data_IF_033895265732
#
_entry.id   IF_033895265732
#
_cell.length_a   1.000
_cell.length_b   1.000
_cell.length_c   1.000
_cell.angle_alpha   90.00
_cell.angle_beta   90.00
_cell.angle_gamma   90.00
#
_symmetry.space_group_name_H-M   'P 1'
#
loop_
_entity.id
_entity.type
_entity.pdbx_description
1 polymer ?
#
# COMPACT_ATOMS: atom_id res chain seq x y z
N UNK A 1 23.53 -53.29 -57.01
CA UNK A 1 24.51 -53.95 -56.87
C UNK A 1 24.74 -53.81 -55.17
N UNK A 2 24.64 -54.83 -55.21
CA UNK A 2 24.70 -56.29 -54.16
C UNK A 2 26.29 -56.30 -53.37
N UNK A 3 26.16 -56.55 -51.97
CA UNK A 3 26.46 -57.17 -51.25
C UNK A 3 28.07 -57.35 -51.01
N UNK A 4 28.46 -57.49 -49.65
CA UNK A 4 27.73 -58.67 -48.77
C UNK A 4 28.55 -57.99 -46.74
N UNK A 5 27.76 -58.61 -45.90
CA UNK A 5 28.42 -59.11 -44.89
C UNK A 5 29.68 -60.43 -44.45
N UNK A 6 30.48 -60.03 -43.70
CA UNK A 6 30.60 -61.39 -43.41
C UNK A 6 30.63 -61.39 -41.94
N UNK A 7 30.03 -62.40 -40.82
CA UNK A 7 30.18 -62.96 -39.49
C UNK A 7 31.32 -63.59 -38.53
N UNK A 8 31.38 -63.14 -37.98
CA UNK A 8 32.63 -63.36 -36.72
C UNK A 8 32.00 -64.17 -35.51
N UNK A 9 31.79 -64.94 -34.96
CA UNK A 9 32.11 -65.93 -33.95
C UNK A 9 31.96 -65.39 -32.88
N UNK A 10 31.12 -66.28 -31.91
CA UNK A 10 31.55 -66.18 -30.03
C UNK A 10 32.46 -66.96 -30.08
N UNK A 11 33.54 -66.41 -28.98
CA UNK A 11 34.55 -67.43 -27.70
C UNK A 11 34.28 -67.24 -26.59
N UNK A 12 33.49 -67.92 -25.82
CA UNK A 12 33.42 -68.07 -24.59
C UNK A 12 34.68 -67.93 -23.92
N UNK A 13 35.17 -66.58 -22.67
CA UNK A 13 35.88 -66.98 -21.46
C UNK A 13 35.08 -67.10 -20.37
N UNK A 14 34.85 -68.14 -20.15
CA UNK A 14 34.27 -67.85 -18.18
C UNK A 14 35.43 -68.13 -17.44
N UNK A 15 35.93 -67.31 -16.58
CA UNK A 15 36.66 -66.91 -15.35
C UNK A 15 37.11 -65.97 -14.69
N UNK A 16 36.50 -64.85 -14.45
CA UNK A 16 36.06 -63.95 -13.42
C UNK A 16 35.20 -63.28 -12.80
N UNK A 17 34.09 -64.03 -12.33
CA UNK A 17 33.23 -63.62 -11.22
C UNK A 17 33.06 -63.61 -10.05
N UNK A 18 34.21 -64.08 -9.27
CA UNK A 18 33.87 -64.34 -7.99
C UNK A 18 35.00 -63.48 -6.98
N UNK A 19 35.44 -62.61 -7.53
CA UNK A 19 35.72 -61.59 -6.69
C UNK A 19 35.39 -59.65 -6.40
N UNK A 20 34.42 -59.86 -6.98
CA UNK A 20 33.38 -58.61 -7.43
C UNK A 20 32.50 -58.85 -6.36
N UNK A 21 31.94 -60.03 -5.56
CA UNK A 21 30.96 -59.93 -4.79
C UNK A 21 30.58 -59.31 -3.24
N UNK A 22 32.24 -59.64 -2.85
CA UNK A 22 32.91 -59.55 -1.84
C UNK A 22 32.85 -57.95 -1.42
N UNK A 23 33.22 -57.16 -2.40
CA UNK A 23 33.85 -55.66 -2.31
C UNK A 23 32.44 -54.78 -1.97
N UNK A 24 31.60 -55.66 -2.57
CA UNK A 24 29.65 -54.65 -2.85
C UNK A 24 29.48 -54.67 -1.35
N UNK A 25 29.54 -55.42 -0.20
CA UNK A 25 28.97 -55.44 0.66
C UNK A 25 29.68 -54.72 1.79
N UNK A 26 31.06 -54.40 1.65
CA UNK A 26 31.60 -53.20 2.67
C UNK A 26 30.85 -51.90 2.49
N UNK A 27 30.39 -51.43 1.65
CA UNK A 27 29.88 -50.10 1.29
C UNK A 27 28.98 -49.84 1.72
N UNK A 28 27.70 -50.76 2.38
CA UNK A 28 26.41 -50.21 2.97
C UNK A 28 26.32 -50.12 4.56
N UNK A 29 27.65 -49.89 5.03
CA UNK A 29 27.48 -49.06 6.60
C UNK A 29 27.95 -47.89 6.71
N UNK A 30 27.65 -47.21 5.49
CA UNK A 30 28.01 -45.81 5.59
C UNK A 30 26.69 -45.25 6.66
N UNK A 31 27.03 -45.07 7.64
CA UNK A 31 26.22 -43.89 8.62
C UNK A 31 25.09 -43.16 7.72
N UNK A 32 24.31 -43.31 7.06
CA UNK A 32 23.15 -42.08 7.44
C UNK A 32 22.90 -41.19 8.28
N UNK A 33 23.69 -40.44 8.29
CA UNK A 33 22.95 -39.23 9.46
C UNK A 33 22.20 -38.92 8.22
N UNK A 34 20.83 -39.35 8.22
CA UNK A 34 19.47 -38.44 8.47
C UNK A 34 19.82 -37.05 9.11
N UNK A 35 20.57 -36.04 8.60
CA UNK A 35 20.13 -35.21 9.06
C UNK A 35 18.70 -34.76 8.19
N UNK A 36 18.06 -34.78 9.63
CA UNK A 36 16.62 -34.49 9.19
C UNK A 36 16.53 -32.87 8.89
N UNK A 37 16.32 -33.25 7.20
CA UNK A 37 16.15 -32.14 6.55
C UNK A 37 14.91 -31.45 7.43
N UNK A 38 15.24 -30.15 8.82
CA UNK A 38 14.53 -29.27 9.37
C UNK A 38 13.00 -29.19 7.88
N UNK A 39 11.70 -29.84 8.02
CA UNK A 39 10.62 -29.79 7.18
C UNK A 39 10.40 -28.19 7.52
N UNK A 40 11.08 -27.57 6.80
CA UNK A 40 10.75 -25.73 6.78
C UNK A 40 9.71 -25.52 5.96
N UNK A 41 8.55 -24.80 7.06
CA UNK A 41 7.18 -24.12 6.48
C UNK A 41 7.63 -22.62 5.65
N UNK A 42 7.09 -23.22 3.89
CA UNK A 42 6.89 -22.13 3.40
C UNK A 42 6.20 -21.85 3.15
N UNK A 43 5.63 -20.22 3.35
CA UNK A 43 4.72 -19.15 3.23
C UNK A 43 4.66 -18.19 2.26
N UNK A 44 3.72 -17.33 1.32
CA UNK A 44 3.99 -16.55 0.68
C UNK A 44 3.55 -15.05 0.86
N UNK A 45 3.89 -14.28 1.32
CA UNK A 45 3.13 -12.74 1.06
C UNK A 45 3.44 -11.81 -0.12
N UNK A 46 1.82 -11.82 -0.38
CA UNK A 46 1.62 -10.89 -1.56
C UNK A 46 1.66 -9.67 -0.95
N UNK A 47 2.93 -8.41 -1.74
CA UNK A 47 2.93 -7.15 -1.13
C UNK A 47 2.82 -6.51 -2.60
N UNK A 48 2.16 -5.15 -2.35
CA UNK A 48 2.78 -3.90 -3.29
C UNK A 48 3.21 -2.75 -2.90
N UNK A 49 4.33 -2.90 -1.77
CA UNK A 49 4.70 -1.61 -1.25
C UNK A 49 5.45 -1.64 -2.30
N UNK A 50 5.47 0.26 -2.33
CA UNK A 50 6.13 1.07 -2.93
C UNK A 50 5.93 2.94 -2.15
N UNK A 51 7.48 3.39 -2.58
CA UNK A 51 8.09 3.34 -3.43
C UNK A 51 9.34 1.84 -3.46
N UNK A 52 10.05 1.50 -4.64
CA UNK A 52 11.28 0.58 -4.34
C UNK A 52 12.25 0.89 -3.30
N UNK A 53 12.45 1.72 -2.48
CA UNK A 53 13.43 1.64 -1.24
C UNK A 53 12.67 1.06 -0.31
N UNK A 54 11.07 1.16 0.00
CA UNK A 54 10.48 0.36 1.03
C UNK A 54 10.60 -0.90 0.96
N UNK A 55 10.30 -1.04 -0.32
CA UNK A 55 10.26 -2.88 -0.66
C UNK A 55 11.40 -3.76 -0.06
N UNK A 56 12.98 -2.71 -0.20
CA UNK A 56 14.13 -3.26 0.71
C UNK A 56 14.14 -3.29 2.01
N UNK A 57 13.40 -2.61 2.74
CA UNK A 57 13.04 -2.36 3.86
C UNK A 57 11.91 -3.61 4.56
N UNK A 58 11.38 -3.89 3.44
CA UNK A 58 10.32 -4.87 3.93
C UNK A 58 11.64 -6.31 4.08
N UNK A 59 12.25 -6.39 2.80
CA UNK A 59 12.84 -7.65 2.51
C UNK A 59 13.79 -7.82 4.03
N UNK A 60 14.22 -6.72 4.16
CA UNK A 60 15.32 -6.81 5.23
C UNK A 60 14.85 -7.29 6.64
N UNK A 61 13.37 -6.76 6.84
CA UNK A 61 12.35 -7.45 7.94
C UNK A 61 12.34 -8.87 8.16
N UNK A 62 11.68 -9.38 6.00
CA UNK A 62 10.95 -10.52 5.85
C UNK A 62 12.71 -11.26 6.57
N UNK A 63 13.62 -11.10 6.03
CA UNK A 63 14.54 -11.85 6.16
C UNK A 63 15.20 -12.24 7.39
N UNK A 64 15.15 -10.86 8.17
CA UNK A 64 15.17 -11.23 9.74
C UNK A 64 14.30 -12.48 10.50
N UNK A 65 13.03 -12.19 10.14
CA UNK A 65 12.14 -13.17 10.78
C UNK A 65 12.57 -14.26 10.12
N UNK A 66 13.17 -14.85 9.10
CA UNK A 66 13.35 -16.21 8.40
C UNK A 66 14.59 -16.46 9.63
N UNK A 67 15.40 -15.67 9.44
CA UNK A 67 17.20 -15.89 10.53
C UNK A 67 16.30 -16.31 11.84
N UNK A 68 15.37 -15.91 12.32
CA UNK A 68 14.64 -15.86 13.87
C UNK A 68 14.07 -17.33 13.73
N UNK A 69 13.83 -17.45 13.00
CA UNK A 69 12.64 -18.87 12.84
C UNK A 69 12.98 -19.61 11.82
N UNK A 70 13.74 -20.72 11.85
CA UNK A 70 14.60 -21.38 11.11
C UNK A 70 13.68 -22.90 10.54
N UNK A 71 12.64 -22.48 10.95
CA UNK A 71 11.51 -23.68 10.94
C UNK A 71 10.48 -23.29 10.06
N UNK A 72 10.33 -21.77 9.53
CA UNK A 72 9.49 -20.80 8.52
C UNK A 72 10.08 -20.13 7.55
N UNK A 73 9.92 -20.31 6.51
CA UNK A 73 10.36 -19.32 5.05
C UNK A 73 9.25 -18.51 4.83
N UNK A 74 9.63 -17.36 5.04
CA UNK A 74 8.32 -16.09 4.13
C UNK A 74 9.31 -15.69 2.82
N UNK A 75 8.25 -16.13 2.12
CA UNK A 75 8.69 -15.77 0.20
C UNK A 75 7.63 -14.66 0.27
N UNK A 76 8.60 -13.31 0.17
CA UNK A 76 7.92 -11.59 -0.09
C UNK A 76 7.85 -11.76 -1.61
N UNK A 77 6.47 -11.39 -2.13
CA UNK A 77 6.66 -10.92 -3.69
C UNK A 77 5.75 -10.21 -4.16
N UNK A 78 6.27 -9.08 -4.97
CA UNK A 78 6.03 -7.92 -5.23
C UNK A 78 4.93 -8.12 -6.38
N UNK A 79 3.61 -7.92 -6.25
CA UNK A 79 2.47 -8.45 -7.16
C UNK A 79 1.98 -7.17 -7.57
N UNK A 80 2.47 -5.94 -7.85
CA UNK A 80 1.99 -5.03 -8.04
C UNK A 80 1.50 -3.66 -7.62
N UNK A 81 0.75 -2.37 -7.24
CA UNK A 81 0.27 -1.46 -6.40
C UNK A 81 -1.31 -2.12 -6.59
N UNK A 82 -2.31 -1.71 -5.37
CA UNK A 82 -3.59 -1.83 -5.83
C UNK A 82 -4.12 -2.39 -6.70
N UNK A 83 -4.11 -0.95 -7.47
CA UNK A 83 -4.96 -1.65 -8.63
C UNK A 83 -4.53 -2.96 -9.67
N UNK A 84 -3.12 -3.08 -9.60
CA UNK A 84 -2.63 -4.06 -10.37
C UNK A 84 -3.06 -5.23 -9.85
N UNK A 85 -2.86 -5.34 -8.02
CA UNK A 85 -3.01 -6.31 -7.30
C UNK A 85 -4.26 -7.20 -7.27
N UNK A 86 -5.14 -5.90 -7.21
CA UNK A 86 -6.82 -6.49 -6.54
C UNK A 86 -7.11 -7.70 -7.72
N UNK A 87 -7.14 -7.79 -9.15
CA UNK A 87 -7.50 -8.58 -9.88
C UNK A 87 -6.74 -9.50 -9.87
N UNK A 88 -5.54 -9.75 -9.28
CA UNK A 88 -4.68 -11.10 -9.35
C UNK A 88 -5.19 -11.33 -7.89
N UNK A 89 -4.86 -10.70 -6.96
CA UNK A 89 -6.09 -11.53 -5.32
C UNK A 89 -7.32 -12.31 -5.69
N UNK A 90 -8.57 -11.63 -6.65
CA UNK A 90 -9.92 -12.17 -6.70
C UNK A 90 -9.43 -13.33 -7.72
N UNK A 91 -8.28 -13.54 -8.65
CA UNK A 91 -8.68 -14.17 -9.45
C UNK A 91 -7.66 -15.60 -8.78
N UNK A 92 -6.67 -15.28 -7.69
CA UNK A 92 -6.54 -16.68 -6.67
C UNK A 92 -7.02 -17.27 -6.14
N UNK A 93 -7.91 -16.53 -5.36
CA UNK A 93 -9.24 -16.68 -4.45
C UNK A 93 -10.40 -17.29 -4.98
N UNK A 94 -10.47 -17.57 -6.19
CA UNK A 94 -11.28 -18.29 -7.29
C UNK A 94 -11.12 -19.23 -7.66
N UNK A 95 -9.49 -19.24 -7.90
CA UNK A 95 -8.79 -20.43 -8.60
C UNK A 95 -8.12 -20.88 -7.39
N UNK A 96 -8.85 -21.03 -6.30
CA UNK A 96 -8.60 -22.32 -4.81
C UNK A 96 -6.94 -22.09 -4.64
N UNK A 97 -5.81 -20.87 -4.98
CA UNK A 97 -4.07 -20.85 -5.41
C UNK A 97 -4.26 -19.33 -4.37
N UNK A 98 -4.70 -18.63 -3.28
CA UNK A 98 -4.42 -17.56 -2.42
C UNK A 98 -2.63 -17.85 -1.98
N UNK A 99 -2.33 -16.53 -2.18
CA UNK A 99 -0.78 -16.32 -0.80
C UNK A 99 -1.72 -16.78 0.52
N UNK A 100 -0.67 -16.98 1.32
CA UNK A 100 -0.90 -17.33 2.57
C UNK A 100 -1.03 -16.07 3.64
N UNK A 101 -0.48 -14.90 2.69
CA UNK A 101 -0.30 -13.69 3.53
C UNK A 101 -0.37 -13.05 2.47
N UNK A 102 -1.10 -11.69 2.84
CA UNK A 102 -1.71 -10.96 1.92
C UNK A 102 -1.46 -9.25 2.47
N UNK A 103 -0.52 -8.50 2.27
CA UNK A 103 -0.81 -7.05 2.30
C UNK A 103 -1.28 -5.94 1.74
N UNK A 104 -2.38 -5.46 1.79
CA UNK A 104 -3.41 -4.80 1.05
C UNK A 104 -4.53 -3.63 2.19
N UNK A 105 -5.25 -2.77 1.42
CA UNK A 105 -5.31 -2.29 2.69
C UNK A 105 -7.16 -3.22 2.99
N UNK A 106 -7.49 -2.35 4.43
CA UNK A 106 -8.73 -2.37 4.75
C UNK A 106 -9.85 -2.97 4.02
N UNK A 107 -10.10 -1.94 3.19
CA UNK A 107 -11.59 -1.60 2.23
C UNK A 107 -11.50 -3.57 1.49
N UNK A 108 -10.69 -4.29 1.49
CA UNK A 108 -11.27 -5.42 0.87
C UNK A 108 -11.43 -6.31 1.69
N UNK A 109 -11.50 -6.12 3.38
CA UNK A 109 -11.94 -7.24 3.98
C UNK A 109 -13.82 -8.08 3.48
N UNK A 110 -14.15 -6.93 3.67
CA UNK A 110 -15.83 -7.46 3.54
C UNK A 110 -15.81 -8.03 1.63
N UNK A 111 -15.20 -7.89 1.00
CA UNK A 111 -14.86 -8.88 -0.23
C UNK A 111 -14.32 -10.04 0.15
N UNK A 112 -12.96 -10.52 0.66
CA UNK A 112 -12.54 -11.62 1.29
C UNK A 112 -13.52 -12.46 2.16
N UNK A 113 -14.14 -11.96 3.06
CA UNK A 113 -15.13 -12.27 3.66
C UNK A 113 -15.98 -13.11 3.28
N UNK A 114 -16.70 -12.40 1.99
CA UNK A 114 -17.98 -12.61 0.92
C UNK A 114 -17.10 -13.53 0.51
N UNK A 115 -15.88 -14.46 0.01
CA UNK A 115 -15.84 -15.12 -1.11
C UNK A 115 -15.09 -16.12 0.61
N UNK A 116 -15.58 -15.74 1.76
CA UNK A 116 -14.76 -17.15 2.28
C UNK A 116 -13.57 -17.89 2.39
N UNK A 117 -12.71 -16.31 1.84
CA UNK A 117 -11.39 -16.90 1.89
C UNK A 117 -9.96 -16.90 2.91
N UNK A 118 -10.62 -15.75 3.90
CA UNK A 118 -10.02 -15.62 5.56
C UNK A 118 -10.60 -16.19 6.57
N UNK A 119 -10.17 -16.45 7.60
CA UNK A 119 -11.18 -16.09 8.73
C UNK A 119 -11.16 -15.31 9.89
N UNK A 120 -11.94 -15.55 11.01
CA UNK A 120 -11.54 -14.80 12.08
C UNK A 120 -10.48 -14.68 12.66
N UNK A 121 -9.68 -13.94 13.49
CA UNK A 121 -8.59 -13.81 13.96
C UNK A 121 -8.63 -13.14 15.80
N UNK A 122 -9.84 -12.93 16.37
CA UNK A 122 -9.73 -12.25 17.52
C UNK A 122 -9.44 -13.54 18.46
N UNK A 123 -9.45 -14.85 17.87
CA UNK A 123 -9.25 -15.59 19.33
C UNK A 123 -7.59 -15.98 19.25
N UNK A 124 -6.56 -15.43 18.19
CA UNK A 124 -5.63 -15.36 18.23
C UNK A 124 -5.30 -14.38 18.74
N UNK A 125 -5.72 -13.16 18.43
CA UNK A 125 -5.17 -11.61 18.95
C UNK A 125 -5.41 -11.48 20.02
N UNK A 126 -6.57 -12.35 20.88
CA UNK A 126 -6.78 -11.57 22.24
C UNK A 126 -5.52 -12.88 23.26
N UNK A 127 -5.11 -13.77 22.63
CA UNK A 127 -4.32 -14.21 23.37
C UNK A 127 -2.45 -13.77 22.52
N UNK A 128 -2.55 -12.90 21.62
CA UNK A 128 -1.65 -12.13 21.66
C UNK A 128 -1.29 -11.23 22.72
N UNK A 129 0.34 -11.39 23.15
CA UNK A 129 0.95 -10.22 24.15
C UNK A 129 1.27 -8.60 23.63
N UNK A 130 0.82 -9.13 21.98
CA UNK A 130 1.37 -7.76 21.72
C UNK A 130 0.02 -6.38 21.47
N UNK A 131 -0.79 -7.46 21.57
CA UNK A 131 -2.55 -6.45 20.89
C UNK A 131 -2.75 -5.03 21.85
N UNK A 132 -2.22 -5.51 23.15
CA UNK A 132 -2.23 -4.14 24.08
C UNK A 132 -1.90 -3.21 23.54
N UNK A 133 -0.70 -3.52 22.74
CA UNK A 133 0.43 -2.19 21.90
C UNK A 133 0.12 -1.84 20.66
N UNK A 134 -0.90 -2.35 20.06
CA UNK A 134 -1.90 -2.32 18.83
C UNK A 134 -2.86 -0.78 19.38
N UNK A 135 -2.44 0.84 18.55
CA UNK A 135 -3.67 1.95 18.69
C UNK A 135 -4.39 1.43 18.31
N UNK A 136 -5.57 1.88 19.53
CA UNK A 136 -6.79 1.58 19.67
C UNK A 136 -7.64 2.00 18.29
N UNK A 137 -7.49 3.44 17.68
CA UNK A 137 -7.68 4.06 16.56
C UNK A 137 -7.74 2.94 15.47
N UNK A 138 -7.05 2.23 15.17
CA UNK A 138 -7.04 0.90 14.08
C UNK A 138 -7.68 -0.15 14.23
N UNK A 139 -8.70 -0.32 15.36
CA UNK A 139 -9.41 -1.63 15.49
C UNK A 139 -10.30 -1.36 14.63
N UNK A 140 -11.15 -0.14 14.08
CA UNK A 140 -12.22 -0.04 13.30
C UNK A 140 -11.48 -0.57 11.31
N UNK A 141 -10.40 -0.69 11.27
CA UNK A 141 -9.89 -0.95 10.28
C UNK A 141 -9.67 -2.62 10.11
N UNK A 142 -9.65 -3.13 11.19
CA UNK A 142 -9.42 -4.49 11.83
C UNK A 142 -10.83 -5.56 11.83
N UNK A 143 -11.84 -4.85 11.86
CA UNK A 143 -12.91 -5.71 12.22
C UNK A 143 -14.07 -4.89 11.32
N UNK A 144 -15.06 -6.37 10.96
CA UNK A 144 -15.94 -6.34 10.16
C UNK A 144 -17.06 -7.25 10.21
N UNK A 145 -17.99 -7.03 10.49
CA UNK A 145 -19.32 -7.89 10.72
C UNK A 145 -19.46 -8.53 12.32
N UNK A 146 -18.36 -7.88 13.74
CA UNK A 146 -18.70 -8.13 14.59
C UNK A 146 -17.22 -9.17 15.03
N UNK A 147 -16.17 -9.31 13.51
CA UNK A 147 -15.19 -9.96 13.71
C UNK A 147 -14.35 -9.13 13.47
N UNK A 148 -12.82 -9.68 14.12
CA UNK A 148 -11.30 -9.15 13.36
C UNK A 148 -11.09 -10.26 12.31
N UNK A 149 -10.98 -9.61 11.32
CA UNK A 149 -10.68 -10.21 9.87
C UNK A 149 -8.87 -10.17 9.37
N UNK A 150 -8.37 -9.35 10.11
CA UNK A 150 -6.90 -8.80 9.82
C UNK A 150 -6.13 -8.16 10.93
N UNK A 151 -4.97 -7.68 10.45
CA UNK A 151 -4.29 -7.34 11.61
C UNK A 151 -3.72 -6.04 11.07
N UNK A 152 -3.42 -4.48 11.74
CA UNK A 152 -2.63 -3.59 10.59
C UNK A 152 -1.10 -4.12 10.57
N UNK A 153 -0.77 -3.20 9.31
CA UNK A 153 0.40 -3.75 9.07
C UNK A 153 1.21 -2.87 9.27
N UNK A 154 0.76 -1.45 8.80
CA UNK A 154 1.21 0.18 8.73
C UNK A 154 -0.23 1.09 8.86
N UNK A 155 0.49 2.00 9.51
CA UNK A 155 -0.92 3.48 9.51
C UNK A 155 -0.23 4.80 8.64
N UNK A 156 -1.19 5.75 7.69
CA UNK A 156 -0.83 6.81 7.17
C UNK A 156 -1.83 7.62 6.85
N UNK A 157 -1.63 8.80 6.30
CA UNK A 157 -2.61 9.82 6.02
C UNK A 157 -2.11 11.03 5.01
N UNK A 158 -2.87 11.44 3.84
CA UNK A 158 -2.18 12.55 3.38
C UNK A 158 -2.32 13.87 4.09
N UNK A 159 -1.03 14.37 3.58
CA UNK A 159 -0.65 15.56 3.50
C UNK A 159 -0.34 16.53 2.23
N UNK A 160 0.06 17.07 2.42
CA UNK A 160 0.52 18.56 1.54
C UNK A 160 1.80 18.82 1.46
N UNK A 161 2.86 18.09 0.28
CA UNK A 161 4.37 18.34 0.13
C UNK A 161 4.28 18.96 -0.58
N UNK A 162 5.95 19.91 -0.38
CA UNK A 162 6.39 21.10 -1.07
C UNK A 162 7.66 21.16 -1.13
N UNK A 163 8.42 22.12 -1.74
CA UNK A 163 9.14 22.62 -1.95
C UNK A 163 9.82 23.81 -1.61
N UNK A 164 10.23 24.11 -0.44
CA UNK A 164 10.87 24.88 0.35
C UNK A 164 11.51 26.25 -0.70
N UNK A 165 12.54 25.56 -0.97
CA UNK A 165 12.99 26.85 -2.09
C UNK A 165 12.95 27.35 -3.22
N UNK A 166 11.61 26.97 -3.56
CA UNK A 166 10.49 27.37 -4.70
C UNK A 166 9.72 28.29 -4.04
N UNK A 167 8.85 27.78 -2.51
CA UNK A 167 8.28 29.40 -1.57
C UNK A 167 8.98 29.92 -1.58
N UNK A 168 10.36 29.86 -0.91
CA UNK A 168 11.24 31.09 -0.64
C UNK A 168 11.76 32.01 -1.91
N UNK A 169 12.04 31.45 -3.11
CA UNK A 169 11.57 31.85 -4.45
C UNK A 169 10.89 32.98 -4.93
N UNK A 170 9.95 32.68 -4.48
CA UNK A 170 8.34 32.93 -4.62
C UNK A 170 8.32 34.18 -3.53
N UNK A 171 8.40 34.31 -2.59
CA UNK A 171 8.70 35.20 -1.35
C UNK A 171 7.26 34.66 -0.50
N UNK A 172 6.80 33.63 -0.46
CA UNK A 172 6.36 32.59 0.58
C UNK A 172 6.74 32.46 1.91
N UNK A 173 5.74 33.20 3.06
CA UNK A 173 6.57 33.18 3.98
C UNK A 173 5.52 32.21 4.84
N UNK A 174 4.13 31.95 4.52
CA UNK A 174 3.11 31.11 5.28
C UNK A 174 2.55 29.85 4.64
N UNK A 175 2.25 28.98 4.86
CA UNK A 175 1.81 27.66 4.51
C UNK A 175 0.46 28.08 4.45
N UNK A 176 -0.69 27.62 3.41
CA UNK A 176 -1.63 27.64 2.89
C UNK A 176 -2.49 26.96 4.26
N UNK A 177 -3.87 27.78 4.50
CA UNK A 177 -4.66 26.82 6.02
C UNK A 177 -5.72 26.78 5.41
N UNK A 178 -6.13 26.92 4.51
CA UNK A 178 -7.19 26.65 3.73
C UNK A 178 -7.44 26.80 1.76
N UNK A 179 -8.61 26.16 1.54
CA UNK A 179 -8.48 26.11 0.09
C UNK A 179 -8.24 27.17 -0.75
N UNK A 180 -8.66 28.12 -0.73
CA UNK A 180 -8.41 29.84 -1.27
C UNK A 180 -7.05 30.39 -1.44
N UNK A 181 -6.09 29.86 0.02
CA UNK A 181 -5.18 30.37 0.05
C UNK A 181 -4.51 29.13 -0.63
N UNK A 182 -4.80 27.60 -1.17
CA UNK A 182 -3.59 26.85 -1.58
C UNK A 182 -3.90 27.14 -2.60
N UNK A 183 -4.94 27.48 -3.39
CA UNK A 183 -5.09 27.93 -4.98
C UNK A 183 -4.60 29.21 -5.16
N UNK A 184 -4.41 30.02 -4.50
CA UNK A 184 -3.60 31.35 -4.36
C UNK A 184 -2.50 30.98 -4.52
N UNK A 185 -1.42 30.25 -3.29
CA UNK A 185 -0.19 30.05 -3.09
C UNK A 185 -0.04 29.36 -4.52
N UNK A 186 -0.56 27.99 -5.15
CA UNK A 186 -0.32 27.11 -6.45
C UNK A 186 -0.03 28.42 -7.21
N UNK A 187 -1.58 29.01 -8.05
CA UNK A 187 -1.16 30.16 -8.70
C UNK A 187 0.05 31.18 -8.77
N UNK A 188 0.59 31.37 -7.27
CA UNK A 188 1.65 32.22 -7.48
C UNK A 188 3.19 31.57 -7.65
N UNK A 189 2.82 30.02 -7.40
CA UNK A 189 4.40 29.28 -7.43
C UNK A 189 4.67 28.65 -9.32
N UNK A 190 3.39 28.83 -9.94
CA UNK A 190 3.27 28.55 -11.28
C UNK A 190 4.01 29.39 -11.91
N UNK A 191 5.07 29.24 -12.74
CA UNK A 191 5.87 29.85 -13.29
C UNK A 191 6.87 29.14 -15.15
N UNK A 192 6.65 30.53 -16.10
CA UNK A 192 7.55 30.43 -17.04
C UNK A 192 8.84 30.55 -16.66
N UNK A 193 9.62 29.60 -16.56
CA UNK A 193 11.12 30.02 -15.38
C UNK A 193 12.38 30.40 -16.58
N UNK A 194 12.08 29.65 -18.01
CA UNK A 194 12.75 30.16 -18.77
C UNK A 194 12.63 31.15 -20.10
N UNK A 195 11.41 31.82 -19.72
CA UNK A 195 10.94 33.35 -20.81
C UNK A 195 10.58 33.00 -22.08
N UNK A 196 9.99 31.29 -22.34
CA UNK A 196 9.55 31.04 -23.53
C UNK A 196 8.27 31.46 -23.63
N UNK A 197 7.53 31.81 -22.70
CA UNK A 197 6.30 31.62 -22.50
C UNK A 197 4.90 30.99 -22.33
N UNK A 198 5.95 29.46 -21.87
CA UNK A 198 5.12 28.46 -21.33
C UNK A 198 5.56 28.04 -20.24
N UNK A 199 4.59 27.29 -19.39
CA UNK A 199 4.80 26.97 -18.12
C UNK A 199 5.87 26.10 -18.34
N UNK A 200 6.88 26.18 -17.24
CA UNK A 200 7.73 25.42 -16.80
C UNK A 200 7.40 24.16 -15.58
N UNK A 201 6.90 25.47 -14.71
CA UNK A 201 6.73 24.82 -13.05
C UNK A 201 5.49 24.93 -13.17
N UNK A 202 4.51 24.36 -12.34
CA UNK A 202 2.99 24.06 -11.91
C UNK A 202 3.27 24.07 -10.73
N UNK A 203 2.00 24.85 -9.54
CA UNK A 203 2.14 25.25 -8.01
C UNK A 203 1.89 23.80 -7.79
N UNK A 204 0.75 23.06 -8.27
CA UNK A 204 0.83 21.46 -7.59
C UNK A 204 0.46 20.44 -8.59
N UNK A 205 0.64 19.78 -8.18
CA UNK A 205 0.19 17.94 -8.97
C UNK A 205 -0.87 17.35 -8.40
N UNK A 206 -1.91 17.05 -9.65
CA UNK A 206 -3.51 15.59 -9.11
C UNK A 206 -3.34 14.98 -9.28
N UNK A 207 -3.74 14.12 -8.59
CA UNK A 207 -3.50 13.06 -9.05
C UNK A 207 -4.43 12.68 -10.29
N UNK A 208 -4.17 11.81 -11.35
CA UNK A 208 -5.11 11.33 -12.29
C UNK A 208 -5.49 10.02 -12.35
N UNK A 209 -7.24 9.36 -12.63
CA UNK A 209 -6.95 7.91 -12.91
C UNK A 209 -7.85 7.60 -12.01
N UNK A 210 -8.64 6.04 -12.64
CA UNK A 210 -9.92 5.51 -12.12
C UNK A 210 -9.68 4.76 -10.93
N UNK A 211 -8.62 4.75 -10.32
CA UNK A 211 -8.43 3.90 -9.45
C UNK A 211 -8.42 4.73 -7.81
N UNK A 212 -8.29 3.63 -7.06
CA UNK A 212 -8.22 3.72 -5.35
C UNK A 212 -7.30 5.09 -4.99
N UNK A 213 -5.83 4.80 -5.34
CA UNK A 213 -5.04 6.12 -5.43
C UNK A 213 -5.56 8.09 -5.68
N UNK A 214 -6.49 7.74 -6.61
CA UNK A 214 -6.74 9.36 -6.72
C UNK A 214 -8.02 9.50 -5.97
N UNK A 215 -8.87 8.43 -5.70
CA UNK A 215 -9.76 8.72 -4.80
C UNK A 215 -9.26 8.96 -3.27
N UNK A 216 -8.52 7.90 -3.12
CA UNK A 216 -7.94 8.58 -1.42
C UNK A 216 -7.32 9.77 -1.45
N UNK A 217 -6.42 10.26 -2.31
CA UNK A 217 -5.99 11.98 -2.23
C UNK A 217 -7.11 12.76 -2.29
N UNK A 218 -7.89 12.68 -2.89
CA UNK A 218 -8.87 13.22 -2.81
C UNK A 218 -9.98 13.39 -1.52
N UNK A 219 -10.37 12.37 -1.28
CA UNK A 219 -10.89 12.32 0.04
C UNK A 219 -11.31 13.42 0.99
N UNK A 220 -10.01 13.51 1.32
CA UNK A 220 -9.72 14.83 2.58
C UNK A 220 -9.86 15.87 2.37
N UNK A 221 -10.18 16.20 0.96
CA UNK A 221 -11.31 17.73 0.70
C UNK A 221 -12.42 17.40 0.53
N UNK A 222 -12.95 16.12 -0.55
CA UNK A 222 -14.83 15.66 -0.07
C UNK A 222 -15.09 16.35 1.53
N UNK A 223 -14.33 15.56 2.65
CA UNK A 223 -14.24 15.22 3.67
C UNK A 223 -14.55 16.69 4.64
N UNK A 224 -13.00 17.19 4.50
CA UNK A 224 -12.93 19.17 4.54
C UNK A 224 -14.54 19.62 3.88
N UNK A 225 -14.64 19.60 3.02
CA UNK A 225 -15.52 19.91 2.45
C UNK A 225 -17.44 19.72 2.84
N UNK A 226 -17.11 18.81 4.18
CA UNK A 226 -18.67 18.12 4.72
C UNK A 226 -19.47 17.10 3.74
N UNK A 227 -18.96 16.66 3.17
CA UNK A 227 -19.41 15.51 2.36
C UNK A 227 -18.81 14.67 3.03
N UNK A 228 -19.70 13.15 2.56
CA UNK A 228 -19.60 11.41 3.16
C UNK A 228 -19.99 10.43 1.99
N UNK A 229 -19.43 10.13 1.87
CA UNK A 229 -19.04 8.54 1.07
C UNK A 229 -20.74 7.68 0.95
N UNK A 230 -20.98 7.52 2.32
CA UNK A 230 -22.27 6.64 2.40
C UNK A 230 -22.86 7.42 3.63
N UNK A 231 -24.44 6.90 3.49
CA UNK A 231 -25.23 6.78 4.40
C UNK A 231 -24.45 6.57 6.01
N UNK A 232 -25.74 6.55 6.49
CA UNK A 232 -25.80 6.47 8.24
C UNK A 232 -25.56 4.63 8.55
N UNK A 233 -25.68 3.92 7.92
CA UNK A 233 -25.94 2.89 7.45
C UNK A 233 -24.64 1.83 7.43
N UNK A 234 -23.48 3.01 7.22
CA UNK A 234 -22.19 2.76 6.36
C UNK A 234 -21.84 1.74 5.19
N UNK A 235 -22.77 1.60 4.56
CA UNK A 235 -22.96 0.70 3.30
C UNK A 235 -23.30 1.16 1.94
N UNK A 236 -24.94 1.95 2.15
CA UNK A 236 -24.97 2.79 1.45
C UNK A 236 -24.49 4.01 0.46
N UNK A 237 -24.39 4.01 -0.79
CA UNK A 237 -23.71 4.97 -1.26
C UNK A 237 -24.39 6.41 -1.14
N UNK A 238 -23.40 7.48 -0.47
CA UNK A 238 -24.19 8.85 -0.32
C UNK A 238 -23.18 9.64 -0.79
N UNK A 239 -22.93 10.04 -2.22
CA UNK A 239 -21.65 10.87 -3.02
C UNK A 239 -22.14 11.68 -3.69
N UNK A 240 -23.50 12.09 -3.56
CA UNK A 240 -24.31 13.24 -4.06
C UNK A 240 -24.26 13.87 -3.02
N UNK A 241 -23.30 14.53 -2.57
CA UNK A 241 -23.62 16.04 -1.62
C UNK A 241 -22.73 17.27 -1.68
N UNK A 242 -23.10 18.10 -1.10
CA UNK A 242 -22.50 19.30 -1.22
C UNK A 242 -20.14 19.37 -1.31
N UNK A 243 -20.45 18.68 -0.56
CA UNK A 243 -18.76 18.26 -0.28
C UNK A 243 -18.29 17.79 -1.30
N UNK A 244 -18.74 16.74 -2.01
CA UNK A 244 -18.18 16.34 -3.11
C UNK A 244 -17.93 16.64 -4.46
N UNK A 245 -18.86 17.65 -4.70
CA UNK A 245 -19.15 18.56 -5.54
C UNK A 245 -18.11 19.99 -5.26
N UNK A 246 -18.07 20.47 -3.94
CA UNK A 246 -17.13 21.76 -3.99
C UNK A 246 -15.85 21.42 -3.85
N UNK A 247 -15.38 19.83 -3.82
CA UNK A 247 -13.87 19.42 -3.91
C UNK A 247 -13.65 19.25 -5.26
N UNK A 248 -14.67 18.67 -5.98
CA UNK A 248 -13.90 18.74 -7.31
C UNK A 248 -14.27 19.86 -8.13
N UNK A 249 -15.05 20.86 -7.73
CA UNK A 249 -14.85 22.59 -8.75
C UNK A 249 -13.49 23.01 -7.84
N UNK A 250 -13.49 22.75 -6.92
CA UNK A 250 -11.75 23.24 -6.18
C UNK A 250 -10.72 22.68 -6.91
N UNK A 251 -10.91 21.20 -7.58
CA UNK A 251 -9.70 20.66 -8.04
C UNK A 251 -9.95 21.64 -10.08
N UNK A 252 -10.88 21.08 -9.87
CA UNK A 252 -11.49 21.69 -11.20
C UNK A 252 -10.49 23.51 -11.34
N UNK A 253 -10.79 24.33 -10.44
CA UNK A 253 -10.67 25.60 -10.67
C UNK A 253 -9.11 25.28 -10.85
N UNK A 254 -8.22 24.67 -9.84
CA UNK A 254 -6.24 24.71 -10.19
C UNK A 254 -6.55 24.09 -11.38
N UNK A 255 -6.82 23.51 -11.90
CA UNK A 255 -6.73 23.06 -13.59
C UNK A 255 -6.96 24.29 -14.48
N UNK A 256 -8.16 24.77 -14.41
CA UNK A 256 -8.61 26.13 -15.44
C UNK A 256 -7.85 27.67 -15.11
N UNK A 257 -6.72 26.88 -13.23
CA UNK A 257 -6.14 28.55 -13.51
C UNK A 257 -4.98 28.45 -14.23
N UNK A 258 -4.71 27.46 -14.61
CA UNK A 258 -3.42 26.74 -15.24
C UNK A 258 -2.36 26.51 -13.95
N UNK A 259 -2.66 26.36 -12.84
CA UNK A 259 -1.59 26.03 -11.70
C UNK A 259 -1.53 24.74 -11.23
N UNK A 260 -2.56 24.20 -12.05
CA UNK A 260 -2.33 22.12 -11.54
C UNK A 260 -1.99 21.32 -13.07
N UNK A 261 -0.97 20.68 -12.46
CA UNK A 261 -0.88 19.59 -13.43
C UNK A 261 -1.33 18.22 -13.01
N UNK A 262 -2.01 17.52 -14.52
CA UNK A 262 -2.29 15.82 -14.05
C UNK A 262 -1.19 15.12 -14.20
N UNK A 263 -1.17 13.84 -13.24
CA UNK A 263 -0.05 12.99 -13.25
C UNK A 263 -0.80 12.19 -14.66
N UNK A 264 0.50 11.29 -14.67
CA UNK A 264 0.36 10.38 -15.85
C UNK A 264 -0.58 9.24 -15.18
N UNK A 265 -1.57 8.38 -16.06
CA UNK A 265 -2.25 7.58 -15.43
C UNK A 265 -1.63 6.23 -15.22
N UNK A 266 -0.54 6.24 -15.53
CA UNK A 266 0.11 4.90 -14.65
C UNK A 266 1.02 5.34 -13.29
N UNK A 267 1.09 4.24 -12.64
CA UNK A 267 1.39 4.42 -11.15
C UNK A 267 2.84 4.31 -10.98
N UNK A 268 3.79 4.84 -9.93
CA UNK A 268 4.81 4.57 -10.13
C UNK A 268 5.80 5.95 -10.25
N UNK A 269 5.24 7.16 -10.99
CA UNK A 269 5.88 7.98 -11.37
C UNK A 269 5.92 9.40 -11.07
N UNK A 270 4.27 9.27 -9.69
CA UNK A 270 3.43 10.37 -9.09
C UNK A 270 4.95 11.15 -8.61
N UNK A 271 5.91 10.87 -8.07
CA UNK A 271 7.26 11.89 -7.62
C UNK A 271 7.99 12.95 -8.40
N UNK A 272 8.04 11.78 -9.88
CA UNK A 272 9.47 12.72 -10.47
C UNK A 272 9.30 14.26 -10.76
N UNK A 273 8.25 14.77 -11.35
CA UNK A 273 8.15 16.03 -11.33
C UNK A 273 8.16 17.00 -10.20
N UNK A 274 8.14 16.51 -8.69
CA UNK A 274 8.38 17.36 -7.63
C UNK A 274 10.10 17.04 -7.67
N UNK A 275 10.53 15.88 -8.07
CA UNK A 275 12.39 15.53 -7.75
C UNK A 275 12.71 16.76 -8.70
N UNK A 276 12.22 16.79 -10.36
CA UNK A 276 13.11 17.70 -10.79
C UNK A 276 12.49 19.05 -10.99
N UNK A 277 11.50 19.84 -9.92
CA UNK A 277 11.12 20.66 -9.35
C UNK A 277 9.68 21.49 -10.62
N UNK A 278 9.36 20.30 -11.50
CA UNK A 278 8.15 21.23 -12.19
C UNK A 278 7.37 20.94 -11.95
N UNK A 279 7.17 20.90 -10.59
CA UNK A 279 5.64 20.79 -9.40
C UNK A 279 6.45 21.10 -8.12
N UNK A 280 5.54 22.39 -7.87
CA UNK A 280 5.98 23.00 -6.69
C UNK A 280 5.40 22.64 -4.63
N UNK A 281 4.43 21.59 -5.11
CA UNK A 281 3.61 21.39 -4.20
C UNK A 281 2.78 19.91 -5.01
N UNK A 282 2.33 18.90 -4.08
CA UNK A 282 1.68 17.49 -4.38
C UNK A 282 1.22 17.09 -3.05
N UNK A 283 0.22 16.14 -3.52
CA UNK A 283 -0.89 15.33 -2.54
C UNK A 283 -0.22 14.17 -2.58
N UNK A 284 0.38 13.91 -1.00
CA UNK A 284 1.29 12.34 -0.96
C UNK A 284 1.18 11.73 0.63
N UNK A 285 1.82 11.03 0.99
CA UNK A 285 1.82 10.48 2.52
C UNK A 285 3.22 9.87 3.02
N UNK A 286 3.02 9.92 3.99
CA UNK A 286 4.42 9.54 4.48
C UNK A 286 5.35 8.17 3.62
N UNK A 287 4.87 7.53 3.00
CA UNK A 287 5.41 6.65 2.09
C UNK A 287 6.52 6.68 1.49
N UNK A 288 6.21 8.12 0.88
CA UNK A 288 7.68 8.77 0.02
C UNK A 288 8.75 9.61 1.06
N UNK A 289 8.85 9.81 1.88
CA UNK A 289 9.69 9.95 2.95
C UNK A 289 10.63 9.42 2.97
N UNK A 290 11.00 8.08 2.77
CA UNK A 290 12.25 7.03 2.60
C UNK A 290 12.88 7.58 1.36
N UNK A 291 12.04 7.81 0.43
CA UNK A 291 12.48 7.83 -0.97
C UNK A 291 12.94 9.33 -1.09
N UNK A 292 12.31 10.49 -0.69
CA UNK A 292 12.89 11.69 -0.37
C UNK A 292 14.27 12.10 0.02
N UNK A 293 14.29 11.11 1.47
CA UNK A 293 15.45 11.10 1.94
C UNK A 293 16.96 10.86 1.36
N UNK A 294 16.70 10.23 0.41
CA UNK A 294 17.79 9.64 -0.57
C UNK A 294 17.92 10.53 -1.60
N UNK A 295 17.19 11.02 -2.22
CA UNK A 295 17.39 12.13 -3.49
C UNK A 295 17.97 13.10 -3.08
N UNK A 296 18.46 13.96 -1.72
CA UNK A 296 18.88 15.59 -1.24
C UNK A 296 17.85 16.27 -1.76
N UNK A 297 16.75 16.24 -1.75
CA UNK A 297 15.59 17.16 -2.60
C UNK A 297 15.16 18.07 -1.54
N UNK A 298 15.32 19.23 -1.33
CA UNK A 298 14.63 19.64 -0.55
C UNK A 298 13.15 19.72 -0.20
N UNK A 299 12.23 19.04 0.84
CA UNK A 299 10.89 19.21 0.89
C UNK A 299 10.70 19.47 2.34
N UNK A 300 9.22 20.00 2.33
CA UNK A 300 8.10 20.03 3.63
C UNK A 300 7.25 20.04 3.73
N UNK A 301 6.09 19.24 4.64
CA UNK A 301 5.02 18.56 5.06
C UNK A 301 4.02 19.61 4.99
N UNK A 302 3.15 20.29 4.89
CA UNK A 302 1.85 20.88 5.89
C UNK A 302 0.23 19.95 5.97
N UNK A 303 -0.41 20.14 6.36
CA UNK A 303 -1.73 19.63 6.40
C UNK A 303 -2.81 19.87 5.62
N UNK A 304 -3.14 18.97 4.95
CA UNK A 304 -4.33 19.21 4.15
C UNK A 304 -4.98 20.49 4.40
N UNK A 305 -5.49 21.55 3.48
CA UNK A 305 -5.76 22.94 4.21
C UNK A 305 -7.86 22.81 3.77
N UNK A 306 -8.08 23.71 4.69
CA UNK A 306 -9.26 23.28 5.52
C UNK A 306 -10.38 24.22 4.23
N UNK A 307 -11.65 23.73 4.61
CA UNK A 307 -12.90 24.06 3.60
C UNK A 307 -13.55 24.59 5.08
N UNK A 308 -14.82 23.58 5.74
CA UNK A 308 -15.18 23.79 6.60
C UNK A 308 -14.83 22.95 8.24
N UNK A 309 -13.80 22.11 8.10
CA UNK A 309 -13.32 21.10 8.66
C UNK A 309 -12.21 20.69 8.19
N UNK A 310 -10.95 20.36 9.48
CA UNK A 310 -9.77 20.16 9.24
C UNK A 310 -10.57 18.16 8.90
N UNK A 311 -9.58 17.47 7.53
CA UNK A 311 -9.85 16.28 7.67
C UNK A 311 -8.43 16.02 7.01
N UNK A 312 -8.02 14.53 6.98
CA UNK A 312 -7.60 13.71 6.54
C UNK A 312 -7.38 12.23 5.81
N UNK A 313 -7.27 11.39 5.09
CA UNK A 313 -7.70 10.38 5.10
C UNK A 313 -6.53 9.08 5.55
N UNK A 314 -7.24 8.33 6.28
CA UNK A 314 -6.23 7.38 7.14
C UNK A 314 -6.32 6.61 6.39
N UNK A 315 -5.04 5.81 6.24
CA UNK A 315 -5.20 4.79 5.32
C UNK A 315 -3.80 3.74 5.99
N UNK A 316 -3.30 3.04 5.13
CA UNK A 316 -2.59 1.80 5.54
C UNK A 316 -3.10 0.48 5.21
N UNK A 317 -2.15 -0.44 5.38
CA UNK A 317 -2.16 -1.38 4.77
C UNK A 317 -2.60 -2.51 6.05
N UNK A 318 -3.40 -3.23 5.68
CA UNK A 318 -3.47 -4.27 6.77
C UNK A 318 -2.57 -6.32 6.03
N UNK A 319 -2.41 -6.66 7.32
CA UNK A 319 -2.14 -8.19 6.62
C UNK A 319 -3.18 -8.92 6.94
N UNK A 320 -3.73 -9.60 5.89
CA UNK A 320 -4.72 -10.80 5.91
C UNK A 320 -3.95 -12.27 5.96
N UNK A 321 -4.86 -12.82 6.80
CA UNK A 321 -3.99 -14.09 6.79
C UNK A 321 -5.20 -15.06 5.83
N UNK A 322 -4.67 -16.11 4.82
CA UNK A 322 -5.65 -16.42 3.62
C UNK A 322 -5.65 -18.26 4.63
N UNK A 323 -7.05 -19.06 4.04
CA UNK A 323 -7.68 -20.20 4.83
C UNK A 323 -6.27 -21.47 4.32
N UNK A 324 -5.62 -21.81 4.86
CA UNK A 324 -4.93 -22.53 4.68
C UNK A 324 -4.74 -24.21 5.01
N UNK A 325 -3.60 -24.73 5.14
CA UNK A 325 -3.21 -25.84 6.18
C UNK A 325 -2.93 -25.17 7.70
N UNK A 326 -3.57 -25.77 8.89
CA UNK A 326 -3.24 -25.61 10.09
C UNK A 326 -1.59 -25.21 10.12
N UNK A 327 -0.77 -26.32 9.41
CA UNK A 327 0.74 -25.76 9.70
C UNK A 327 1.45 -23.98 8.90
N UNK A 328 0.57 -23.87 7.81
CA UNK A 328 0.54 -22.92 7.60
C UNK A 328 -0.06 -21.83 7.78
N UNK A 329 -0.83 -21.69 7.99
CA UNK A 329 -1.38 -20.80 8.87
C UNK A 329 -0.74 -20.20 10.45
N UNK A 330 -0.46 -21.45 11.29
CA UNK A 330 0.37 -20.85 12.25
C UNK A 330 1.48 -20.43 11.89
N UNK A 331 2.29 -20.53 10.68
CA UNK A 331 3.39 -20.10 10.54
C UNK A 331 3.12 -18.55 9.90
N UNK A 332 2.01 -18.14 9.41
CA UNK A 332 1.40 -16.88 8.70
C UNK A 332 1.19 -16.02 10.31
N UNK A 333 0.52 -16.35 11.05
CA UNK A 333 0.13 -16.34 12.24
C UNK A 333 1.33 -15.65 12.90
N UNK A 334 2.48 -16.25 12.96
CA UNK A 334 3.54 -16.36 13.55
C UNK A 334 4.72 -14.98 13.04
N UNK A 335 4.51 -14.93 11.98
CA UNK A 335 4.85 -13.71 10.74
C UNK A 335 3.63 -12.45 11.10
N UNK A 336 2.53 -12.30 11.31
CA UNK A 336 1.52 -11.39 11.73
C UNK A 336 2.28 -11.18 13.28
N UNK A 337 2.51 -11.98 13.94
CA UNK A 337 2.77 -11.03 15.39
C UNK A 337 4.52 -10.76 15.66
N UNK A 338 4.88 -10.83 14.63
CA UNK A 338 6.15 -10.09 13.96
C UNK A 338 5.90 -9.04 13.39
N UNK A 339 5.26 -9.02 12.70
CA UNK A 339 4.51 -7.42 11.74
C UNK A 339 3.99 -6.47 12.94
N UNK A 340 3.19 -6.85 13.66
CA UNK A 340 2.84 -5.75 14.60
C UNK A 340 3.50 -5.55 16.35
N UNK A 341 4.87 -6.18 16.23
CA UNK A 341 5.69 -6.26 17.11
C UNK A 341 6.03 -4.61 17.44
N UNK A 342 7.03 -3.99 18.74
CA UNK A 342 7.61 -3.25 18.63
C UNK A 342 9.21 -3.10 17.70
N UNK A 343 9.57 -4.02 17.49
CA UNK A 343 10.68 -4.26 16.29
C UNK A 343 10.39 -4.08 15.06
N UNK A 344 9.78 -4.86 14.60
CA UNK A 344 9.37 -4.74 13.37
C UNK A 344 9.08 -2.75 12.79
N UNK A 345 7.60 -2.65 13.95
CA UNK A 345 6.70 -1.51 13.70
C UNK A 345 8.34 -0.05 13.91
N UNK A 346 9.42 -0.68 14.69
CA UNK A 346 10.10 0.99 14.68
C UNK A 346 11.21 0.73 13.53
N UNK A 347 11.69 -0.62 12.95
CA UNK A 347 12.35 -0.31 12.13
C UNK A 347 11.78 0.01 10.52
N UNK A 348 10.50 -0.42 10.39
CA UNK A 348 9.65 -0.04 9.57
C UNK A 348 9.34 1.66 9.08
N UNK A 349 8.91 1.94 10.32
CA UNK A 349 8.59 3.45 10.19
C UNK A 349 9.76 4.11 10.05
N UNK A 350 10.71 3.95 10.39
CA UNK A 350 12.10 4.86 10.28
C UNK A 350 12.90 4.95 9.12
N UNK A 351 12.37 3.15 8.51
CA UNK A 351 13.02 3.34 7.01
C UNK A 351 12.38 3.83 5.77
N UNK A 352 10.77 4.01 6.39
CA UNK A 352 9.66 4.13 5.08
C UNK A 352 9.04 4.98 5.58
N UNK A 353 9.20 5.76 6.32
CA UNK A 353 8.58 7.11 6.91
C UNK A 353 6.87 7.00 7.18
N UNK A 354 6.10 5.29 7.13
CA UNK A 354 4.96 5.35 7.89
C UNK A 354 4.66 5.44 9.37
N UNK A 355 3.78 5.60 9.34
CA UNK A 355 3.46 5.97 11.32
C UNK A 355 2.92 4.26 11.82
N UNK A 356 4.06 4.10 13.01
CA UNK A 356 3.63 2.72 13.71
C UNK A 356 2.47 2.57 13.83
N UNK A 357 1.52 1.32 14.15
CA UNK A 357 0.64 1.21 14.91
C UNK A 357 1.14 0.45 16.19
N UNK A 358 1.78 0.32 16.69
CA UNK A 358 2.74 -0.39 18.00
C UNK A 358 2.86 0.75 18.92
N UNK A 359 2.36 1.41 19.98
CA UNK A 359 2.70 2.16 21.11
C UNK A 359 3.49 2.66 21.40
N UNK A 360 4.12 1.40 22.11
CA UNK A 360 5.91 1.05 22.21
C UNK A 360 6.79 1.70 21.04
N UNK A 361 6.44 1.01 20.00
CA UNK A 361 7.10 1.49 18.82
C UNK A 361 7.19 3.26 18.61
N UNK A 362 6.18 3.49 19.10
CA UNK A 362 5.85 4.94 18.60
C UNK A 362 6.41 5.77 19.92
N UNK A 363 6.61 5.41 21.38
CA UNK A 363 7.21 5.77 22.09
C UNK A 363 9.07 5.50 22.21
N UNK A 364 9.13 4.81 21.48
CA UNK A 364 10.75 4.30 21.32
C UNK A 364 11.34 5.44 20.93
N UNK A 365 12.74 5.72 21.72
CA UNK A 365 14.03 6.61 21.78
C UNK A 365 14.44 6.60 20.09
N UNK A 366 14.23 5.61 19.32
CA UNK A 366 15.07 5.49 18.09
C UNK A 366 13.29 6.45 17.20
N UNK A 367 12.90 6.26 17.49
CA UNK A 367 11.59 6.61 16.50
C UNK A 367 11.30 8.28 17.26
N UNK A 368 11.17 8.64 18.52
CA UNK A 368 11.48 9.78 19.14
C UNK A 368 12.47 10.38 18.03
N UNK A 369 13.56 10.33 18.08
CA UNK A 369 14.77 10.68 17.34
C UNK A 369 14.49 11.11 16.22
N UNK A 370 14.12 9.59 15.42
CA UNK A 370 13.77 9.99 13.67
C UNK A 370 12.81 11.16 13.48
N UNK A 371 11.77 11.14 14.66
CA UNK A 371 10.46 12.32 14.49
C UNK A 371 11.38 14.03 14.92
N UNK A 372 12.17 13.81 15.67
CA UNK A 372 12.96 15.60 15.67
C UNK A 372 13.96 15.41 14.22
N UNK A 373 14.25 14.83 13.65
CA UNK A 373 15.10 14.91 12.46
C UNK A 373 14.10 14.93 11.12
N UNK A 374 13.47 14.56 11.29
CA UNK A 374 12.05 14.55 10.21
C UNK A 374 10.58 15.02 11.00
N UNK A 375 11.12 16.54 10.39
CA UNK A 375 9.59 17.61 10.89
C UNK A 375 8.51 17.57 10.51
N UNK A 376 8.83 16.62 9.03
CA UNK A 376 7.41 16.41 7.79
C UNK A 376 6.75 15.02 8.82
N UNK A 377 7.27 14.08 9.55
CA UNK A 377 6.45 12.51 10.43
C UNK A 377 5.75 13.63 11.74
N UNK A 378 6.56 14.38 11.96
CA UNK A 378 5.30 15.38 13.17
C UNK A 378 4.51 15.33 12.58
N UNK A 379 4.04 16.39 11.43
CA UNK A 379 2.85 16.78 10.81
C UNK A 379 2.03 15.69 10.59
N UNK A 380 2.30 13.96 9.98
CA UNK A 380 1.48 13.35 9.85
C UNK A 380 0.98 12.46 11.16
N UNK A 381 1.65 12.64 12.12
CA UNK A 381 1.59 12.58 13.77
C UNK A 381 0.37 13.00 14.08
N UNK A 382 0.18 14.41 14.37
CA UNK A 382 -0.14 15.88 14.60
C UNK A 382 -1.99 15.75 14.22
N UNK A 383 -1.97 15.32 12.32
CA UNK A 383 -2.95 15.11 11.91
C UNK A 383 -3.53 13.88 11.99
N UNK A 384 -3.37 13.02 12.83
CA UNK A 384 -3.85 11.83 12.55
C UNK A 384 -5.09 12.01 13.38
N UNK A 385 -5.49 12.48 14.02
CA UNK A 385 -6.72 12.96 15.12
C UNK A 385 -7.82 13.60 14.26
N UNK A 386 -7.69 13.86 13.41
CA UNK A 386 -8.68 14.41 12.19
C UNK A 386 -8.39 13.36 10.79
N UNK A 387 -7.80 12.25 11.27
CA UNK A 387 -8.17 11.18 10.42
C UNK A 387 -9.52 11.02 9.93
N UNK A 388 -9.81 10.19 9.14
CA UNK A 388 -11.35 9.67 8.47
C UNK A 388 -10.57 7.98 7.78
N UNK A 389 -11.52 6.75 8.34
CA UNK A 389 -11.19 5.56 7.56
C UNK A 389 -11.85 5.38 6.21
N UNK A 390 -11.48 5.22 5.71
CA UNK A 390 -12.76 4.56 4.11
C UNK A 390 -13.81 3.52 4.82
N UNK A 391 -15.10 3.55 4.03
CA UNK A 391 -16.21 2.08 4.59
C UNK A 391 -15.48 0.73 4.21
N UNK A 392 -15.65 0.07 5.47
CA UNK A 392 -15.53 -1.70 5.22
C UNK A 392 -16.52 -2.31 4.68
N UNK A 393 -17.07 -2.71 3.14
CA UNK A 393 -18.37 -3.31 3.03
C UNK A 393 -17.54 -4.42 1.41
N UNK A 394 -18.57 -5.62 1.11
CA UNK A 394 -18.05 -5.96 0.21
C UNK A 394 -17.76 -5.18 -1.48
N UNK A 395 -17.97 -4.06 -1.18
CA UNK A 395 -18.68 -3.78 -2.79
C UNK A 395 -17.39 -2.44 -2.92
N UNK A 396 -16.94 -1.81 -2.26
CA UNK A 396 -16.17 -0.71 -1.71
C UNK A 396 -15.32 -0.51 -3.14
N UNK A 397 -14.55 -1.91 -3.26
CA UNK A 397 -13.64 -1.70 -4.90
C UNK A 397 -14.76 -0.62 -6.16
N UNK A 398 -16.00 -0.99 -6.17
CA UNK A 398 -17.01 -0.29 -6.91
C UNK A 398 -17.14 0.89 -6.83
N UNK A 399 -17.32 0.83 -5.32
CA UNK A 399 -17.71 2.82 -5.29
C UNK A 399 -16.67 3.46 -5.63
N UNK A 400 -15.25 2.99 -5.03
CA UNK A 400 -13.91 3.86 -5.28
C UNK A 400 -13.68 3.98 -6.75
N UNK A 401 -14.16 3.19 -8.06
CA UNK A 401 -13.51 3.19 -9.38
C UNK A 401 -14.87 4.11 -9.69
N UNK A 402 -16.02 3.72 -9.46
CA UNK A 402 -17.36 4.83 -9.41
C UNK A 402 -16.53 6.54 -9.29
N UNK A 403 -16.27 6.88 -8.22
CA UNK A 403 -15.29 8.33 -8.33
C UNK A 403 -14.57 8.41 -8.84
N UNK A 404 -13.45 7.57 -8.87
CA UNK A 404 -12.15 7.86 -9.53
C UNK A 404 -12.64 7.89 -11.25
N UNK A 405 -13.66 7.73 -11.89
CA UNK A 405 -13.96 7.69 -12.82
C UNK A 405 -14.55 8.85 -13.46
N UNK A 406 -15.56 9.46 -11.97
CA UNK A 406 -16.09 11.13 -12.00
C UNK A 406 -15.23 12.13 -11.42
N UNK A 407 -14.18 11.66 -10.88
CA UNK A 407 -12.87 12.57 -10.57
C UNK A 407 -11.78 12.74 -12.16
N UNK A 408 -11.64 11.68 -12.95
CA UNK A 408 -10.76 12.23 -14.35
C UNK A 408 -12.05 12.91 -15.03
N UNK A 409 -13.25 12.35 -14.92
CA UNK A 409 -14.10 13.34 -16.06
C UNK A 409 -14.11 14.27 -15.80
N UNK A 410 -14.16 15.25 -14.39
CA UNK A 410 -14.17 16.16 -14.30
C UNK A 410 -12.83 16.69 -14.46
N UNK A 411 -11.81 16.15 -14.08
CA UNK A 411 -10.24 16.74 -14.14
C UNK A 411 -10.35 16.61 -15.87
N UNK A 412 -10.57 16.00 -16.93
CA UNK A 412 -10.40 16.63 -18.04
C UNK A 412 -11.46 17.09 -18.92
N UNK A 413 -12.02 17.92 -17.93
CA UNK A 413 -13.30 18.53 -18.94
C UNK A 413 -14.42 17.89 -19.13
N UNK A 414 -14.58 16.91 -19.06
CA UNK A 414 -15.43 15.66 -19.77
C UNK A 414 -16.64 16.33 -19.50
N UNK A 415 -16.80 16.61 -18.12
CA UNK A 415 -18.52 16.82 -17.24
C UNK A 415 -18.21 17.60 -16.20
N UNK A 416 -19.36 18.54 -15.86
CA UNK A 416 -19.05 18.98 -14.86
C UNK A 416 -18.92 18.39 -13.19
N UNK A 417 -18.32 19.54 -12.39
CA UNK A 417 -18.81 18.11 -10.89
C UNK A 417 -20.01 17.13 -10.57
N UNK A 418 -21.37 18.46 -10.63
CA UNK A 418 -22.44 18.03 -10.46
C UNK A 418 -22.77 16.89 -11.12
N UNK A 419 -22.37 16.91 -12.26
CA UNK A 419 -22.83 15.86 -13.78
C UNK A 419 -22.26 14.43 -13.14
N UNK A 420 -20.99 14.58 -13.24
CA UNK A 420 -20.24 13.49 -13.01
C UNK A 420 -20.52 12.49 -11.36
N UNK A 421 -20.76 13.44 -10.25
CA UNK A 421 -21.33 12.88 -8.85
C UNK A 421 -22.46 12.02 -9.20
N UNK A 422 -23.62 13.00 -9.72
CA UNK A 422 -24.92 12.00 -9.88
C UNK A 422 -24.73 11.22 -10.75
N UNK A 423 -24.01 10.79 -11.99
CA UNK A 423 -23.84 9.65 -13.06
C UNK A 423 -23.14 9.00 -12.35
N UNK A 424 -22.12 9.08 -11.59
CA UNK A 424 -21.75 7.82 -10.57
C UNK A 424 -22.42 7.56 -9.19
N UNK A 425 -23.29 7.67 -8.75
CA UNK A 425 -24.21 7.89 -7.97
C UNK A 425 -25.55 6.94 -8.32
N UNK A 426 -26.02 7.14 -9.74
CA UNK A 426 -26.97 6.90 -10.31
C UNK A 426 -26.51 5.22 -10.22
N UNK A 427 -24.93 4.83 -11.13
CA UNK A 427 -24.62 3.39 -11.63
C UNK A 427 -23.96 2.89 -10.00
N UNK A 428 -23.48 3.10 -8.92
CA UNK A 428 -23.99 2.38 -7.79
C UNK A 428 -24.47 2.18 -7.20
N UNK A 429 -25.89 2.72 -7.34
CA UNK A 429 -27.38 2.20 -6.91
C UNK A 429 -27.80 1.04 -7.75
N UNK A 430 -27.21 0.86 -9.26
CA UNK A 430 -27.69 0.08 -9.86
C UNK A 430 -26.70 -1.67 -9.39
N UNK A 431 -25.43 -1.27 -8.51
CA UNK A 431 -24.45 -2.00 -8.35
C UNK A 431 -24.89 -2.47 -7.28
N UNK A 432 -25.57 -1.86 -5.98
CA UNK A 432 -25.90 -1.95 -4.75
C UNK A 432 -27.77 -2.46 -4.57
N UNK A 433 -28.62 -2.32 -5.37
CA UNK A 433 -29.41 -3.10 -5.66
C UNK A 433 -29.28 -4.65 -5.32
#
# INVERSE_FOLDING_TARGET
MITPKPHLSLRLCSSLFLPLLLAATLLLTGCHNITETANITTITLWQGVNPPPNRDILQTLVDKFNQQNPDIHVESLYVGQAEQQLPKILAAVVGNAPPDLLWFNATLTGQLVELNAIKPLEQWLDNSPVKAEIDPALFESMEYLGHTWSVPFATNNVGVFYRPSIFKAAGITQLPQTWDELRQVARQLTADTNGDNRIDRHGIFLPLGKGEFAVFLWLPFMWSGGGELVADDKQTPAIVNQGAIASLEFWQSLIADGSAVLSLPERGFEIDDFLAGKVAMQFTGPWTLGQLKVTGVDFGVFPIPTKSRRATAVGGENLFVFKSTPKREAAALKFAEFVISEEFQTQWAIGTGYLPINLKARQSDRYQAFVAEQPAAKVFLEQAQYGRSRPIFPRYSRLSEGLGRALESVLLGKSTPTQAVNDAQKRLELIFR
#
